data_IF_781624497249
#
_entry.id   IF_781624497249
#
_cell.length_a   1.000
_cell.length_b   1.000
_cell.length_c   1.000
_cell.angle_alpha   90.00
_cell.angle_beta   90.00
_cell.angle_gamma   90.00
#
_symmetry.space_group_name_H-M   'P 1'
#
loop_
_entity.id
_entity.type
_entity.pdbx_description
1 polymer ?
#
# COMPACT_ATOMS: atom_id res chain seq x y z
N UNK A 1 62.64 -7.87 23.74
CA UNK A 1 62.41 -7.75 22.79
C UNK A 1 60.74 -7.80 22.33
N UNK A 2 60.20 -6.23 22.94
CA UNK A 2 59.46 -6.22 21.53
C UNK A 2 58.39 -6.66 21.41
N UNK A 3 56.84 -5.74 22.00
CA UNK A 3 55.72 -5.01 21.22
C UNK A 3 55.31 -5.91 20.08
N UNK A 4 53.67 -5.98 20.96
CA UNK A 4 53.15 -4.88 20.57
C UNK A 4 52.11 -5.14 18.88
N UNK A 5 50.93 -5.67 18.78
CA UNK A 5 49.80 -5.12 17.53
C UNK A 5 48.21 -5.59 17.79
N UNK A 6 47.93 -4.84 18.41
CA UNK A 6 47.24 -3.37 18.01
C UNK A 6 45.94 -4.10 17.32
N UNK A 7 45.16 -3.34 17.75
CA UNK A 7 43.67 -3.36 17.17
C UNK A 7 43.33 -3.03 15.72
N UNK A 8 41.92 -3.59 15.41
CA UNK A 8 41.14 -2.68 14.15
C UNK A 8 39.37 -3.27 14.08
N UNK A 9 38.48 -2.90 14.92
CA UNK A 9 37.82 -3.51 14.28
C UNK A 9 37.14 -3.18 13.19
N UNK A 10 36.18 -3.61 11.79
CA UNK A 10 35.13 -2.89 11.23
C UNK A 10 34.01 -3.73 10.96
N UNK A 11 33.03 -3.13 12.36
CA UNK A 11 31.83 -3.66 11.79
C UNK A 11 31.41 -3.31 10.53
N UNK A 12 30.76 -4.10 9.75
CA UNK A 12 29.93 -4.26 8.50
C UNK A 12 28.52 -3.09 8.44
N UNK A 13 28.43 -1.65 7.92
CA UNK A 13 27.53 -1.34 8.23
C UNK A 13 26.54 -1.78 6.95
N UNK A 14 25.54 -2.35 7.10
CA UNK A 14 24.59 -2.61 5.54
C UNK A 14 24.56 -1.46 4.97
N UNK A 15 24.34 -1.52 3.33
CA UNK A 15 24.86 -0.83 2.35
C UNK A 15 23.21 -0.19 1.92
N UNK A 16 23.14 0.94 1.93
CA UNK A 16 21.45 1.54 1.54
C UNK A 16 22.78 1.74 -0.06
N UNK A 17 21.59 1.40 -1.10
CA UNK A 17 21.69 1.21 -2.32
C UNK A 17 22.11 2.71 -3.11
N UNK A 18 23.27 3.21 -3.14
CA UNK A 18 23.47 4.11 -3.89
C UNK A 18 23.04 4.53 -5.21
N UNK A 19 21.95 5.46 -5.57
CA UNK A 19 21.79 5.72 -6.72
C UNK A 19 22.83 6.83 -7.62
N UNK A 20 23.10 6.15 -8.66
CA UNK A 20 23.96 6.67 -9.77
C UNK A 20 23.77 6.01 -11.35
N UNK A 21 22.69 6.21 -11.83
CA UNK A 21 22.68 5.90 -13.15
C UNK A 21 22.41 7.73 -14.22
N UNK A 22 24.03 8.63 -14.69
CA UNK A 22 23.39 9.04 -15.57
C UNK A 22 23.24 8.21 -17.02
N UNK A 23 21.60 8.27 -17.24
CA UNK A 23 21.19 8.84 -19.03
C UNK A 23 19.61 8.49 -18.78
N UNK A 24 19.14 9.85 -19.43
CA UNK A 24 18.09 9.94 -19.65
C UNK A 24 17.02 11.14 -18.66
N UNK A 25 16.51 11.93 -19.63
CA UNK A 25 16.06 13.15 -18.44
C UNK A 25 14.30 12.91 -18.18
N UNK A 26 14.50 12.41 -17.77
CA UNK A 26 13.42 12.08 -16.88
C UNK A 26 13.68 11.85 -15.07
N UNK A 27 13.84 12.62 -13.64
CA UNK A 27 13.90 11.97 -12.75
C UNK A 27 13.23 10.97 -12.21
N UNK A 28 13.38 9.74 -12.10
CA UNK A 28 12.21 8.79 -11.35
C UNK A 28 12.70 9.04 -9.96
N UNK A 29 10.93 9.71 -9.32
CA UNK A 29 10.86 10.02 -8.07
C UNK A 29 10.73 8.87 -7.48
N UNK A 30 11.06 8.05 -6.42
CA UNK A 30 10.32 6.89 -5.33
C UNK A 30 10.52 7.68 -4.20
N UNK A 31 9.22 7.57 -3.55
CA UNK A 31 8.47 7.53 -2.06
C UNK A 31 8.79 6.58 -1.65
N UNK A 32 8.91 6.15 -0.77
CA UNK A 32 9.10 4.87 0.15
C UNK A 32 8.69 4.65 1.66
N UNK A 33 8.18 3.90 1.85
CA UNK A 33 7.47 3.81 3.38
C UNK A 33 7.11 2.48 3.67
N UNK A 34 7.86 1.80 4.85
CA UNK A 34 7.44 0.39 5.66
C UNK A 34 6.19 0.44 6.58
N UNK A 35 5.45 -0.73 6.61
CA UNK A 35 4.08 -0.81 7.12
C UNK A 35 4.79 -1.11 9.12
N UNK A 36 3.87 -0.87 9.53
CA UNK A 36 4.21 -1.58 11.27
C UNK A 36 4.80 -3.01 11.08
N UNK A 37 3.79 -3.61 10.46
CA UNK A 37 4.47 -5.10 10.11
C UNK A 37 5.45 -5.26 9.47
N UNK A 38 6.47 -4.24 9.58
CA UNK A 38 8.05 -4.49 8.36
C UNK A 38 7.92 -4.40 6.72
N UNK A 39 6.29 -4.43 6.29
CA UNK A 39 6.19 -4.65 4.60
C UNK A 39 6.67 -3.17 4.25
N UNK A 40 7.19 -3.37 2.96
CA UNK A 40 7.76 -2.28 2.42
C UNK A 40 6.71 -1.78 0.69
N UNK A 41 6.51 -0.73 1.32
CA UNK A 41 5.71 0.14 -0.45
C UNK A 41 6.36 1.26 -0.99
N UNK A 42 6.81 1.20 -2.01
CA UNK A 42 7.44 2.14 -2.88
C UNK A 42 6.65 2.54 -3.96
N UNK A 43 6.22 3.75 -4.03
CA UNK A 43 5.41 4.61 -4.96
C UNK A 43 7.07 5.17 -6.14
N UNK A 44 6.62 4.45 -7.30
CA UNK A 44 7.53 5.32 -8.13
C UNK A 44 6.67 5.64 -9.49
N UNK A 45 7.21 7.17 -9.59
CA UNK A 45 6.82 8.09 -10.11
C UNK A 45 7.99 8.74 -11.83
N UNK A 46 7.61 8.37 -12.77
CA UNK A 46 8.55 9.17 -13.91
C UNK A 46 8.17 10.59 -14.10
N UNK A 47 8.93 11.42 -13.97
CA UNK A 47 8.80 12.72 -14.57
C UNK A 47 7.93 12.67 -15.82
N UNK A 48 6.69 13.88 -15.75
CA UNK A 48 6.00 14.08 -16.97
C UNK A 48 6.70 14.75 -17.92
N UNK A 49 7.45 14.35 -18.44
CA UNK A 49 8.12 15.13 -20.05
C UNK A 49 7.25 15.58 -20.75
N UNK A 50 7.39 16.75 -21.33
CA UNK A 50 6.25 17.14 -22.01
C UNK A 50 6.16 16.10 -23.72
N UNK A 51 5.19 15.70 -23.96
CA UNK A 51 5.48 15.04 -25.44
C UNK A 51 5.61 13.75 -25.00
N UNK A 52 5.72 13.01 -24.25
CA UNK A 52 6.02 11.77 -23.98
C UNK A 52 5.01 11.25 -22.86
N UNK A 53 5.22 9.95 -23.02
CA UNK A 53 4.08 9.31 -22.44
C UNK A 53 4.78 8.79 -20.91
N UNK A 54 4.30 9.30 -20.48
CA UNK A 54 4.49 8.91 -18.73
C UNK A 54 4.76 7.70 -18.67
N UNK A 55 6.12 6.71 -18.13
CA UNK A 55 6.60 5.10 -18.42
C UNK A 55 6.11 4.39 -17.16
N UNK A 56 5.77 5.38 -15.88
CA UNK A 56 6.06 4.73 -14.61
C UNK A 56 5.02 5.58 -13.93
N UNK A 57 3.90 4.85 -13.05
CA UNK A 57 3.04 5.04 -12.28
C UNK A 57 2.24 4.08 -11.48
N UNK A 58 3.02 3.88 -10.17
CA UNK A 58 2.33 2.89 -9.54
C UNK A 58 3.05 2.43 -8.39
N UNK A 59 2.91 1.42 -7.78
CA UNK A 59 3.91 1.32 -6.65
C UNK A 59 3.59 -0.52 -6.40
N UNK A 60 5.39 -0.11 -6.18
CA UNK A 60 5.51 -1.89 -5.52
C UNK A 60 5.16 -2.26 -4.68
N UNK A 61 4.35 -3.34 -4.20
CA UNK A 61 4.05 -3.61 -2.63
C UNK A 61 4.91 -4.99 -2.27
N UNK A 62 5.40 -5.01 -1.16
CA UNK A 62 6.45 -6.12 -0.81
C UNK A 62 5.19 -6.76 -0.23
N UNK A 63 5.19 -8.32 -0.81
CA UNK A 63 4.19 -9.35 -0.33
C UNK A 63 5.44 -10.80 -0.71
N UNK A 64 4.97 -12.16 0.59
CA UNK A 64 5.64 -13.00 0.79
C UNK A 64 5.63 -13.85 -0.69
N UNK A 65 5.18 -13.55 -1.49
CA UNK A 65 4.78 -13.99 -2.91
C UNK A 65 5.86 -13.91 -3.98
N UNK A 66 6.15 -12.82 -4.07
CA UNK A 66 7.44 -12.05 -4.61
C UNK A 66 7.02 -10.87 -4.98
N UNK A 67 5.82 -9.97 -4.19
CA UNK A 67 5.74 -8.77 -4.68
C UNK A 67 4.70 -8.32 -5.62
N UNK A 68 3.99 -7.37 -5.51
CA UNK A 68 3.32 -6.74 -6.31
C UNK A 68 3.19 -5.10 -7.11
N UNK A 69 2.92 -4.91 -7.75
CA UNK A 69 2.92 -3.72 -8.68
C UNK A 69 1.48 -3.37 -8.73
N UNK A 70 1.13 -2.19 -8.16
CA UNK A 70 -0.40 -1.71 -7.91
C UNK A 70 -0.01 -0.53 -9.17
N UNK A 71 -0.30 -0.70 -10.67
CA UNK A 71 -0.30 0.28 -11.76
C UNK A 71 -1.40 1.07 -11.51
N UNK A 72 -0.87 2.40 -11.40
CA UNK A 72 -2.07 3.85 -10.82
C UNK A 72 -2.35 4.45 -12.03
N UNK A 73 -3.68 4.54 -12.29
CA UNK A 73 -4.39 5.13 -13.73
C UNK A 73 -3.92 6.72 -13.49
N UNK A 74 -3.43 7.25 -15.03
CA UNK A 74 -2.70 8.86 -15.63
C UNK A 74 -4.02 9.34 -15.62
N UNK A 75 -3.72 10.45 -15.59
CA UNK A 75 -5.05 11.36 -16.24
C UNK A 75 -5.21 11.45 -17.53
N UNK A 76 -5.92 10.06 -18.17
CA UNK A 76 -5.83 10.11 -19.52
C UNK A 76 -6.43 8.75 -19.50
N UNK A 77 -6.52 8.12 -20.52
CA UNK A 77 -7.27 6.47 -20.69
C UNK A 77 -6.39 5.80 -19.79
N UNK A 78 -7.95 5.17 -18.89
CA UNK A 78 -7.72 4.97 -17.76
C UNK A 78 -6.77 3.59 -18.35
N UNK A 79 -5.18 3.25 -17.52
CA UNK A 79 -4.77 2.25 -17.48
C UNK A 79 -3.69 2.54 -16.48
N UNK A 80 -4.41 2.03 -15.51
CA UNK A 80 -4.59 1.57 -13.66
C UNK A 80 -5.51 1.72 -12.97
N UNK A 81 -5.43 1.49 -11.69
CA UNK A 81 -6.67 1.54 -10.91
C UNK A 81 -6.63 3.44 -10.65
N UNK A 82 -7.51 3.92 -10.71
CA UNK A 82 -8.05 5.20 -10.31
C UNK A 82 -7.70 5.26 -8.49
N UNK A 83 -7.51 6.55 -7.59
CA UNK A 83 -8.06 6.33 -6.28
C UNK A 83 -9.03 6.28 -5.55
N UNK A 84 -10.29 6.85 -6.66
CA UNK A 84 -11.49 6.20 -6.44
C UNK A 84 -11.84 4.62 -6.09
N UNK A 85 -11.41 4.00 -7.01
CA UNK A 85 -11.14 2.53 -7.36
C UNK A 85 -10.41 1.98 -5.89
N UNK A 86 -9.27 2.67 -5.53
CA UNK A 86 -8.65 1.99 -4.49
C UNK A 86 -9.03 2.21 -3.19
N UNK A 87 -9.85 3.66 -2.99
CA UNK A 87 -10.62 3.82 -1.77
C UNK A 87 -11.82 2.94 -1.81
N UNK A 88 -12.55 2.36 -2.82
CA UNK A 88 -13.53 1.59 -3.13
C UNK A 88 -12.58 0.28 -2.35
N UNK A 89 -11.79 -0.56 -2.69
CA UNK A 89 -11.56 -1.72 -2.46
C UNK A 89 -10.71 -1.27 -1.01
N UNK A 90 -10.52 -0.60 -0.31
CA UNK A 90 -10.01 -0.22 1.18
C UNK A 90 -11.23 -0.62 2.01
N UNK A 91 -12.34 0.52 1.48
CA UNK A 91 -13.55 0.81 2.04
C UNK A 91 -14.72 -0.99 2.24
N UNK A 92 -14.46 -1.11 1.04
CA UNK A 92 -14.99 -3.14 0.85
C UNK A 92 -14.14 -3.99 2.03
N UNK A 93 -13.21 -3.37 1.97
CA UNK A 93 -12.34 -4.33 2.93
C UNK A 93 -12.68 -4.11 4.45
N UNK A 94 -12.61 -2.98 4.79
CA UNK A 94 -12.80 -2.80 6.18
C UNK A 94 -13.68 -2.43 6.47
N UNK A 95 -15.03 -2.82 5.76
CA UNK A 95 -16.28 -2.99 6.01
C UNK A 95 -16.54 -4.35 6.15
N UNK A 96 -16.06 -5.53 5.63
CA UNK A 96 -15.62 -6.81 5.27
C UNK A 96 -15.02 -7.91 7.04
N UNK A 97 -13.96 -6.45 6.90
CA UNK A 97 -13.50 -6.36 8.78
C UNK A 97 -14.11 -6.32 9.82
N UNK A 98 -15.28 -5.12 9.23
CA UNK A 98 -16.17 -4.51 10.69
C UNK A 98 -17.12 -5.09 10.95
N UNK A 99 -17.79 -6.39 9.67
CA UNK A 99 -19.08 -7.26 9.42
C UNK A 99 -18.26 -8.52 11.07
N UNK A 100 -16.84 -9.16 10.22
CA UNK A 100 -16.60 -9.90 11.16
C UNK A 100 -16.02 -9.85 12.64
N UNK A 101 -15.37 -8.61 12.71
CA UNK A 101 -14.93 -8.61 14.08
C UNK A 101 -15.25 -7.90 15.26
N UNK A 102 -16.51 -6.75 14.24
CA UNK A 102 -17.27 -5.81 15.21
C UNK A 102 -16.37 -4.71 15.96
N UNK A 103 -15.20 -4.72 15.84
CA UNK A 103 -14.47 -3.55 16.50
C UNK A 103 -14.63 -2.21 16.03
N UNK A 104 -14.85 -1.90 17.20
CA UNK A 104 -14.84 -0.72 16.84
C UNK A 104 -14.14 0.41 16.43
N UNK A 105 -12.99 0.60 16.60
CA UNK A 105 -11.45 1.14 15.68
C UNK A 105 -12.18 0.77 14.30
N UNK A 106 -12.66 0.07 13.37
CA UNK A 106 -12.05 -0.84 12.07
C UNK A 106 -13.94 0.22 12.14
N UNK A 107 -14.80 0.71 12.54
CA UNK A 107 -16.15 1.66 12.14
C UNK A 107 -15.08 3.02 11.90
N UNK A 108 -15.03 2.94 12.70
CA UNK A 108 -13.96 4.60 12.32
C UNK A 108 -13.17 4.82 11.39
N UNK A 109 -12.20 3.39 11.14
CA UNK A 109 -11.42 3.70 10.11
C UNK A 109 -12.23 3.82 8.54
N UNK A 110 -13.67 2.84 8.46
CA UNK A 110 -14.90 2.67 7.60
C UNK A 110 -15.59 4.47 7.35
N UNK A 111 -15.60 4.92 8.42
CA UNK A 111 -15.69 6.31 8.37
C UNK A 111 -14.88 7.52 7.97
N UNK A 112 -13.72 7.50 8.24
CA UNK A 112 -12.49 7.93 7.62
C UNK A 112 -12.65 7.39 6.34
N UNK A 113 -12.72 6.42 5.70
CA UNK A 113 -12.63 6.11 4.13
C UNK A 113 -13.54 6.61 3.46
N UNK A 114 -15.04 6.08 4.14
CA UNK A 114 -16.15 7.35 3.36
C UNK A 114 -16.05 8.74 3.05
N UNK A 115 -15.54 8.99 4.20
CA UNK A 115 -14.95 10.97 4.41
C UNK A 115 -14.03 10.87 2.75
N UNK A 116 -13.12 10.08 3.08
CA UNK A 116 -12.11 10.53 2.10
C UNK A 116 -12.72 10.42 0.43
N UNK A 117 -13.22 9.16 -0.02
CA UNK A 117 -14.19 8.86 -1.02
C UNK A 117 -15.27 10.07 -1.51
N UNK A 118 -16.17 10.51 -0.42
CA UNK A 118 -16.64 11.75 -0.93
C UNK A 118 -16.38 12.79 -1.14
N UNK A 119 -15.02 12.94 -0.80
CA UNK A 119 -14.10 14.28 -0.98
C UNK A 119 -13.33 13.67 -2.20
N UNK A 120 -12.87 13.58 -2.52
CA UNK A 120 -12.25 12.88 -3.53
C UNK A 120 -12.93 13.17 -4.95
N UNK A 121 -12.55 14.26 -5.53
CA UNK A 121 -13.24 14.15 -6.77
C UNK A 121 -12.16 13.78 -8.14
N UNK A 122 -11.77 12.90 -8.55
CA UNK A 122 -11.26 12.78 -9.88
C UNK A 122 -12.16 13.20 -11.05
N UNK A 123 -11.23 14.09 -12.21
CA UNK A 123 -11.99 14.43 -13.12
C UNK A 123 -12.12 13.32 -13.87
N UNK A 124 -13.75 13.54 -14.44
CA UNK A 124 -13.90 12.41 -15.54
C UNK A 124 -13.91 12.83 -16.76
N UNK A 125 -12.68 12.95 -17.64
CA UNK A 125 -12.57 13.52 -18.55
C UNK A 125 -13.04 12.08 -19.65
N UNK A 126 -14.23 12.06 -20.01
CA UNK A 126 -15.83 11.12 -20.63
C UNK A 126 -14.83 10.01 -20.85
N UNK A 127 -13.88 9.23 -19.78
CA UNK A 127 -13.30 8.12 -20.06
C UNK A 127 -14.46 6.64 -19.19
N UNK A 128 -15.18 5.84 -19.27
CA UNK A 128 -16.19 5.05 -18.37
C UNK A 128 -14.63 4.22 -17.62
N UNK A 129 -14.87 5.00 -16.28
CA UNK A 129 -14.32 3.88 -15.00
C UNK A 129 -14.92 2.68 -15.00
N UNK A 130 -14.31 1.75 -15.47
CA UNK A 130 -14.52 0.69 -14.89
C UNK A 130 -15.01 0.21 -13.39
N UNK A 131 -15.90 -0.61 -13.29
CA UNK A 131 -16.64 -0.51 -11.87
C UNK A 131 -15.56 -1.98 -11.52
N UNK A 132 -15.17 -1.54 -9.46
CA UNK A 132 -14.71 -2.46 -8.87
C UNK A 132 -15.40 -3.81 -8.74
N UNK A 133 -15.24 -4.90 -9.20
CA UNK A 133 -15.96 -6.12 -8.68
C UNK A 133 -15.11 -7.03 -7.77
N UNK A 134 -15.55 -7.75 -6.94
CA UNK A 134 -14.63 -8.27 -5.67
C UNK A 134 -15.18 -9.67 -5.88
N UNK A 135 -13.84 -10.58 -5.87
CA UNK A 135 -14.42 -12.39 -6.29
C UNK A 135 -13.55 -12.77 -4.90
N UNK A 136 -14.12 -14.16 -4.67
CA UNK A 136 -13.18 -14.84 -4.00
C UNK A 136 -12.54 -15.51 -3.94
N UNK A 137 -11.69 -16.01 -3.25
CA UNK A 137 -10.07 -16.00 -2.87
C UNK A 137 -10.02 -17.31 -4.29
N UNK A 138 -8.95 -17.10 -5.48
CA UNK A 138 -8.68 -17.95 -6.40
C UNK A 138 -8.09 -19.05 -5.81
N UNK A 139 -8.58 -20.22 -6.64
CA UNK A 139 -8.44 -21.93 -6.13
C UNK A 139 -6.77 -21.81 -5.69
N UNK A 140 -6.40 -22.83 -4.99
CA UNK A 140 -5.49 -22.69 -4.10
C UNK A 140 -4.82 -21.63 -3.54
N UNK A 141 -5.43 -20.91 -3.02
CA UNK A 141 -5.21 -19.30 -2.07
C UNK A 141 -5.59 -19.77 -0.58
N UNK A 142 -5.09 -19.74 0.43
CA UNK A 142 -5.40 -19.62 2.02
C UNK A 142 -6.41 -19.22 1.98
N UNK A 143 -7.58 -19.93 2.74
CA UNK A 143 -8.63 -19.66 3.59
C UNK A 143 -9.15 -18.44 4.39
N UNK A 144 -9.81 -17.13 3.62
CA UNK A 144 -10.28 -16.10 4.51
C UNK A 144 -11.14 -16.21 5.34
N UNK A 145 -11.50 -15.51 6.17
CA UNK A 145 -12.55 -15.26 6.85
C UNK A 145 -13.64 -14.44 6.11
N UNK A 146 -12.81 -13.57 4.62
CA UNK A 146 -13.54 -12.29 4.62
C UNK A 146 -14.55 -13.64 3.42
N UNK A 147 -15.14 -12.47 2.66
CA UNK A 147 -16.19 -13.42 1.27
C UNK A 147 -15.15 -13.01 0.47
N UNK A 148 -14.41 -12.29 0.43
CA UNK A 148 -13.95 -11.87 -0.85
C UNK A 148 -12.04 -11.95 -0.37
N UNK A 149 -10.96 -12.14 -1.66
CA UNK A 149 -9.44 -11.82 -1.31
C UNK A 149 -9.44 -11.11 -2.83
N UNK A 150 -9.57 -10.91 -3.25
CA UNK A 150 -9.42 -10.96 -5.10
C UNK A 150 -10.50 -9.38 -5.79
N UNK A 151 -10.09 -7.93 -5.36
CA UNK A 151 -10.27 -7.20 -6.60
C UNK A 151 -10.24 -6.82 -7.42
N UNK A 152 -10.72 -6.30 -8.89
CA UNK A 152 -10.30 -6.35 -9.73
C UNK A 152 -10.95 -5.34 -10.52
N UNK A 153 -10.57 -4.56 -11.72
CA UNK A 153 -11.10 -3.70 -12.45
C UNK A 153 -10.58 -3.56 -13.75
N UNK A 154 -11.43 -3.83 -15.13
CA UNK A 154 -10.71 -3.79 -16.19
C UNK A 154 -9.87 -5.31 -16.08
N UNK A 155 -9.22 -4.75 -16.91
CA UNK A 155 -7.46 -5.74 -16.55
C UNK A 155 -6.83 -6.01 -15.75
N UNK A 156 -6.70 -5.57 -14.27
CA UNK A 156 -6.04 -5.01 -13.50
C UNK A 156 -7.01 -5.91 -11.94
N UNK A 157 -5.72 -6.34 -11.19
CA UNK A 157 -6.32 -6.93 -10.28
C UNK A 157 -5.44 -6.36 -8.88
N UNK A 158 -5.95 -6.55 -7.76
CA UNK A 158 -5.07 -6.42 -6.62
C UNK A 158 -5.85 -7.78 -5.20
N UNK A 159 -4.67 -8.77 -4.83
CA UNK A 159 -4.90 -9.48 -4.30
C UNK A 159 -4.53 -9.17 -2.82
N UNK A 160 -5.88 -9.17 -2.04
CA UNK A 160 -5.47 -8.57 -1.00
C UNK A 160 -5.24 -9.84 0.33
N UNK A 161 -4.63 -9.53 1.45
CA UNK A 161 -4.35 -10.82 2.51
C UNK A 161 -5.78 -11.07 2.99
N UNK A 162 -5.41 -12.40 2.59
CA UNK A 162 -6.91 -13.04 3.61
C UNK A 162 -6.69 -13.27 4.62
N UNK A 163 -6.01 -13.17 5.23
CA UNK A 163 -6.40 -12.98 7.36
C UNK A 163 -5.47 -12.04 7.51
N UNK A 164 -5.86 -10.77 8.62
CA UNK A 164 -5.22 -9.72 9.20
C UNK A 164 -4.30 -10.20 10.30
N UNK A 165 -4.25 -11.65 10.78
CA UNK A 165 -3.18 -12.30 11.58
C UNK A 165 -2.23 -13.14 11.43
N UNK A 166 -2.56 -13.84 10.04
CA UNK A 166 -1.30 -14.58 9.90
C UNK A 166 -1.36 -14.51 8.16
N UNK A 167 -0.34 -14.67 7.24
CA UNK A 167 0.80 -15.13 5.89
C UNK A 167 1.14 -14.55 5.55
N UNK A 168 1.14 -13.07 5.22
CA UNK A 168 2.35 -11.77 5.00
C UNK A 168 1.87 -12.23 3.01
N UNK A 169 1.14 -12.94 2.94
CA UNK A 169 0.91 -13.41 1.57
C UNK A 169 -0.48 -12.22 0.42
N UNK A 170 -0.55 -11.68 -0.80
CA UNK A 170 -0.97 -10.10 -0.90
C UNK A 170 -0.57 -8.88 -0.41
N UNK A 171 -1.47 -8.39 -0.77
CA UNK A 171 -1.70 -6.66 -0.39
C UNK A 171 -2.08 -6.70 1.04
N UNK A 172 -1.79 -6.35 2.23
CA UNK A 172 -2.13 -5.79 3.44
C UNK A 172 -3.56 -4.12 3.47
N UNK A 173 -4.27 -4.69 4.58
CA UNK A 173 -5.19 -3.55 4.01
C UNK A 173 -4.29 -2.34 4.53
N UNK A 174 -2.70 -1.77 5.44
CA UNK A 174 -1.98 -0.93 5.46
C UNK A 174 -1.21 -0.55 4.69
N UNK A 175 -0.71 -1.68 3.78
CA UNK A 175 0.17 -1.19 2.66
C UNK A 175 -1.17 -0.32 1.96
N UNK A 176 -2.32 -1.37 1.49
CA UNK A 176 -3.39 -0.54 0.68
C UNK A 176 -3.34 1.14 1.28
N UNK A 177 -3.84 1.45 2.04
CA UNK A 177 -3.91 2.80 2.86
C UNK A 177 -3.01 3.73 2.42
N UNK A 178 -1.65 2.95 2.86
CA UNK A 178 -0.09 3.75 2.63
C UNK A 178 -0.10 4.18 1.13
N UNK A 179 -0.31 3.09 0.53
CA UNK A 179 0.39 2.92 -1.44
C UNK A 179 -1.22 4.85 -1.84
N UNK A 180 -2.25 5.15 -1.05
CA UNK A 180 -3.75 5.63 -1.29
C UNK A 180 -2.96 7.18 -0.76
N UNK A 181 -1.96 7.24 0.54
CA UNK A 181 -1.97 8.51 1.18
C UNK A 181 -0.39 8.64 0.15
N UNK A 182 0.32 8.15 -0.05
CA UNK A 182 1.81 8.52 -1.00
C UNK A 182 1.49 8.81 -2.63
N UNK A 183 0.17 8.52 -2.78
CA UNK A 183 -0.43 8.94 -4.25
C UNK A 183 -1.15 10.08 -4.14
N UNK A 184 -1.88 10.41 -3.09
CA UNK A 184 -2.24 11.30 -2.87
C UNK A 184 -1.29 12.85 -2.48
N UNK A 185 -0.08 12.39 -1.72
CA UNK A 185 0.37 13.33 -1.46
C UNK A 185 1.78 13.90 -2.81
N UNK A 186 1.76 12.74 -3.88
CA UNK A 186 2.29 12.87 -5.39
C UNK A 186 1.39 13.93 -6.02
N UNK A 187 -0.33 13.79 -5.92
CA UNK A 187 -0.78 14.18 -6.53
C UNK A 187 -1.13 15.72 -6.32
N UNK A 188 -0.96 16.14 -4.77
CA UNK A 188 -1.17 17.84 -4.51
C UNK A 188 -0.44 19.14 -5.03
N UNK A 189 0.72 18.45 -5.52
CA UNK A 189 1.63 19.71 -6.05
C UNK A 189 1.22 20.02 -7.49
N UNK A 190 0.57 19.11 -8.47
CA UNK A 190 0.20 18.91 -9.49
C UNK A 190 -1.00 19.12 -10.47
N UNK A 191 -1.83 18.61 -9.19
CA UNK A 191 -3.72 19.19 -9.67
C UNK A 191 -4.38 19.70 -9.23
N UNK A 192 -5.41 20.08 -10.59
CA UNK A 192 -5.89 21.53 -9.82
C UNK A 192 -6.90 21.43 -9.51
N UNK A 193 -7.21 20.26 -8.03
CA UNK A 193 -8.34 20.17 -7.06
C UNK A 193 -7.57 19.62 -6.34
N UNK A 194 -6.29 20.44 -5.40
CA UNK A 194 -5.65 20.71 -4.63
C UNK A 194 -6.42 20.44 -2.99
N UNK A 195 -7.44 21.37 -3.06
CA UNK A 195 -8.26 21.49 -1.78
C UNK A 195 -9.10 19.38 -1.58
N UNK A 196 -9.61 19.50 -2.34
CA UNK A 196 -10.30 18.06 -2.36
C UNK A 196 -9.48 16.87 -2.44
N UNK A 197 -8.11 16.97 -2.81
CA UNK A 197 -6.67 16.05 -2.65
C UNK A 197 -6.38 15.74 -1.27
N UNK A 198 -6.75 17.24 -0.85
CA UNK A 198 -5.56 17.80 0.55
C UNK A 198 -6.75 16.84 1.60
N UNK A 199 -7.59 17.44 1.22
CA UNK A 199 -9.34 16.77 2.63
C UNK A 199 -8.89 15.55 2.56
N UNK A 200 -9.44 14.29 1.39
CA UNK A 200 -9.21 13.00 0.97
C UNK A 200 -7.84 12.74 1.48
N UNK A 201 -6.79 13.02 1.36
CA UNK A 201 -5.55 12.78 2.09
C UNK A 201 -5.58 12.48 3.44
N UNK A 202 -6.41 13.96 4.08
CA UNK A 202 -6.51 13.74 6.09
C UNK A 202 -7.00 13.16 6.32
N UNK A 203 -8.10 12.57 5.64
CA UNK A 203 -9.28 11.49 6.10
C UNK A 203 -8.50 10.01 6.04
N UNK A 204 -7.83 9.67 4.84
CA UNK A 204 -6.86 8.54 4.38
C UNK A 204 -5.54 8.33 5.71
N UNK A 205 -5.09 9.43 5.86
CA UNK A 205 -3.89 9.33 7.14
C UNK A 205 -4.26 8.93 8.45
N UNK A 206 -5.62 9.75 8.69
CA UNK A 206 -6.34 9.16 10.05
C UNK A 206 -6.36 7.45 10.31
N UNK A 207 -7.13 7.05 8.93
CA UNK A 207 -7.40 5.85 8.74
C UNK A 207 -5.83 4.88 8.91
N UNK A 208 -5.16 5.55 8.33
CA UNK A 208 -3.60 4.95 8.11
C UNK A 208 -3.00 4.82 9.91
N UNK A 209 -3.38 5.54 10.18
CA UNK A 209 -2.66 6.03 12.04
C UNK A 209 -3.63 5.11 12.67
N UNK A 210 -4.61 4.59 12.24
CA UNK A 210 -5.46 3.67 13.50
C UNK A 210 -5.51 2.38 13.05
N UNK A 211 -5.04 2.38 11.74
CA UNK A 211 -4.96 0.50 11.12
C UNK A 211 -3.02 0.50 11.22
N UNK A 212 -2.06 1.17 11.08
CA UNK A 212 -0.94 1.46 12.07
C UNK A 212 -1.24 0.83 13.30
N UNK A 213 -1.89 0.84 14.12
CA UNK A 213 -1.92 0.97 15.60
C UNK A 213 -2.03 -0.23 15.74
N UNK A 214 -3.46 -0.63 14.91
CA UNK A 214 -3.69 -1.91 15.25
C UNK A 214 -3.38 -3.18 14.45
N UNK A 215 -2.33 -2.97 13.32
CA UNK A 215 -1.31 -3.66 12.52
C UNK A 215 -0.11 -4.48 13.60
N UNK A 216 0.24 -2.99 14.50
CA UNK A 216 1.20 -3.54 15.13
C UNK A 216 0.80 -3.86 16.19
N UNK A 217 -0.23 -3.75 17.03
CA UNK A 217 -0.55 -4.33 18.02
C UNK A 217 -0.80 -5.84 17.98
N UNK A 218 -1.73 -6.18 16.73
CA UNK A 218 -1.58 -7.71 15.98
C UNK A 218 -0.22 -8.39 16.10
N UNK A 219 0.41 -7.67 15.26
CA UNK A 219 1.79 -8.05 14.94
C UNK A 219 2.65 -8.37 16.39
N UNK A 220 2.53 -7.56 17.64
CA UNK A 220 3.25 -7.79 18.51
C UNK A 220 2.78 -9.26 19.25
N UNK A 221 1.26 -9.28 18.92
CA UNK A 221 0.71 -10.59 19.85
C UNK A 221 1.50 -11.65 19.21
N UNK A 222 1.31 -11.69 17.74
CA UNK A 222 1.78 -12.59 17.01
C UNK A 222 3.12 -13.14 17.23
N UNK A 223 4.38 -12.46 17.56
CA UNK A 223 5.56 -12.57 17.95
C UNK A 223 5.49 -13.24 19.20
N UNK A 224 4.52 -12.70 19.96
CA UNK A 224 4.59 -13.51 21.56
C UNK A 224 3.98 -14.76 21.40
N UNK A 225 3.02 -14.90 20.65
CA UNK A 225 2.53 -16.59 20.06
C UNK A 225 3.81 -17.25 19.64
N UNK A 226 3.99 -16.96 19.12
CA UNK A 226 5.54 -17.55 17.97
C UNK A 226 6.89 -17.82 19.33
N UNK A 227 6.94 -17.14 20.35
CA UNK A 227 8.10 -17.00 21.50
C UNK A 227 7.22 -18.09 22.12
N UNK A 228 5.99 -18.37 22.64
CA UNK A 228 5.66 -18.92 23.50
C UNK A 228 5.21 -20.33 23.08
N UNK A 229 5.67 -20.94 22.02
CA UNK A 229 5.58 -22.33 21.99
C UNK A 229 6.98 -22.84 22.46
N UNK A 230 7.03 -24.24 23.09
CA UNK A 230 7.84 -24.61 23.92
C UNK A 230 8.59 -25.81 22.78
N UNK A 231 9.80 -25.75 22.37
CA UNK A 231 10.81 -26.58 21.77
C UNK A 231 10.52 -27.87 21.56
N UNK A 232 10.37 -28.95 21.06
CA UNK A 232 10.21 -29.98 20.79
C UNK A 232 11.29 -30.70 22.15
N UNK A 233 10.38 -31.59 22.85
CA UNK A 233 11.04 -32.00 23.96
C UNK A 233 11.40 -33.29 23.59
#
# INVERSE_FOLDING_TARGET
>A
MKEAAMESSTQTAPARPASTAKGGSGRDNVAWRTTSAGRNVALLTTDLIPGRPLRLWGAAVETSDGGAFVRLAKLGPYDGWSIGQLLAVALARFEAEQAHSGEAVVAEIVRHLDRAAAMHREPQDGWAVPPVSFEPAPPGSPASPFPWSLARAGRFSIQMCPDAEARQRGVSPEQLLLLIELALSSWLPVTPWRRTCWQARRAVRVALALEAERASARWAAHLADCDAEPGPG
#
